data_IF_461888233659
#
_entry.id   IF_461888233659
#
_cell.length_a   1.000
_cell.length_b   1.000
_cell.length_c   1.000
_cell.angle_alpha   90.00
_cell.angle_beta   90.00
_cell.angle_gamma   90.00
#
_symmetry.space_group_name_H-M   'P 1'
#
loop_
_entity.id
_entity.type
_entity.pdbx_description
1 polymer ?
#
# COMPACT_ATOMS: atom_id res chain seq x y z
N UNK A 1 16.29 21.83 13.20
CA UNK A 1 14.89 21.43 13.08
C UNK A 1 14.56 21.36 11.21
N UNK A 2 15.07 22.61 10.27
CA UNK A 2 14.72 22.74 8.78
C UNK A 2 15.15 21.17 7.94
N UNK A 3 16.45 21.33 8.20
CA UNK A 3 17.33 20.10 7.28
C UNK A 3 16.86 18.57 8.21
N UNK A 4 16.57 18.30 9.08
CA UNK A 4 16.12 17.02 9.98
C UNK A 4 14.83 16.62 8.56
N UNK A 5 13.88 17.95 8.33
CA UNK A 5 12.88 17.57 7.83
C UNK A 5 13.15 17.15 6.60
N UNK A 6 14.41 17.84 5.79
CA UNK A 6 14.35 17.81 4.82
C UNK A 6 14.94 16.24 4.29
N UNK A 7 15.61 16.01 5.75
CA UNK A 7 16.64 14.25 5.30
C UNK A 7 15.32 13.76 5.57
N UNK A 8 14.03 13.90 6.15
CA UNK A 8 13.35 12.90 6.27
C UNK A 8 12.34 12.53 5.34
N UNK A 9 12.15 13.66 4.72
CA UNK A 9 10.90 13.76 3.43
C UNK A 9 12.15 12.92 2.22
N UNK A 10 13.22 13.51 1.99
CA UNK A 10 14.21 12.56 1.28
C UNK A 10 14.61 10.91 1.18
N UNK A 11 14.41 10.66 2.62
CA UNK A 11 14.45 9.37 2.96
C UNK A 11 12.84 8.45 2.69
N UNK A 12 11.39 8.95 2.87
CA UNK A 12 10.58 8.48 2.68
C UNK A 12 10.29 8.70 1.33
N UNK A 13 10.72 9.76 0.21
CA UNK A 13 10.65 9.69 -0.95
C UNK A 13 11.41 8.56 -1.75
N UNK A 14 12.65 8.53 -0.99
CA UNK A 14 13.51 7.46 -1.66
C UNK A 14 12.97 6.07 -1.29
N UNK A 15 12.39 5.81 -0.33
CA UNK A 15 11.17 4.38 -0.38
C UNK A 15 10.27 4.75 -0.97
N UNK A 16 9.51 5.36 -2.04
CA UNK A 16 8.37 5.22 -2.64
C UNK A 16 9.17 5.00 -3.90
N UNK A 17 9.99 5.89 -4.39
CA UNK A 17 11.28 5.26 -5.29
C UNK A 17 11.09 4.04 -5.60
N UNK A 18 11.52 3.24 -4.62
CA UNK A 18 11.42 1.94 -4.79
C UNK A 18 10.33 0.38 -5.63
N UNK A 19 9.33 1.32 -5.52
CA UNK A 19 8.13 0.91 -6.23
C UNK A 19 8.54 0.24 -7.63
N UNK A 20 8.81 1.60 -8.53
CA UNK A 20 9.39 1.14 -9.92
C UNK A 20 10.40 2.30 -10.37
N UNK A 21 11.21 3.09 -9.52
CA UNK A 21 12.02 3.69 -9.64
C UNK A 21 12.47 4.94 -10.18
N UNK A 22 11.40 5.93 -10.49
CA UNK A 22 11.51 7.36 -10.46
C UNK A 22 9.81 7.74 -10.00
N UNK A 23 9.52 9.26 -9.47
CA UNK A 23 8.42 9.64 -9.12
C UNK A 23 7.43 9.52 -9.48
N UNK A 24 6.16 9.68 -8.97
CA UNK A 24 4.99 8.88 -9.43
C UNK A 24 4.35 9.64 -10.57
N UNK A 25 4.60 11.63 -10.44
CA UNK A 25 3.99 12.49 -10.69
C UNK A 25 5.16 13.23 -10.77
N UNK A 26 5.22 14.27 -11.90
CA UNK A 26 6.19 15.57 -12.02
C UNK A 26 6.37 16.32 -11.11
N UNK A 27 5.47 16.24 -10.74
CA UNK A 27 5.30 17.35 -9.29
C UNK A 27 4.57 16.91 -8.45
N UNK A 28 5.18 17.28 -7.03
CA UNK A 28 3.76 17.35 -5.99
C UNK A 28 4.43 18.37 -4.73
N UNK A 29 3.81 18.60 -3.70
CA UNK A 29 3.72 19.35 -2.70
C UNK A 29 4.03 18.41 -1.18
N UNK A 30 4.86 18.53 -0.39
CA UNK A 30 4.75 18.17 1.41
C UNK A 30 4.54 19.35 1.62
N UNK A 31 3.16 19.87 2.76
CA UNK A 31 3.09 20.29 3.84
C UNK A 31 3.08 19.46 4.99
N UNK A 32 4.31 20.13 5.98
CA UNK A 32 4.42 19.78 7.46
C UNK A 32 4.16 20.90 8.33
N UNK A 33 3.01 20.43 8.80
CA UNK A 33 2.30 21.13 9.99
C UNK A 33 2.65 21.02 11.40
N UNK A 34 3.63 21.59 12.17
CA UNK A 34 3.78 21.21 13.98
C UNK A 34 2.52 21.79 14.09
N UNK A 35 2.34 20.23 15.76
CA UNK A 35 1.62 19.84 16.73
C UNK A 35 1.91 19.55 17.59
N UNK A 36 1.19 20.06 18.31
CA UNK A 36 1.03 19.56 20.23
C UNK A 36 0.82 18.17 20.63
N UNK A 37 -0.27 17.20 19.39
CA UNK A 37 -0.70 16.33 20.03
C UNK A 37 0.45 15.26 19.92
N UNK A 38 -0.18 14.62 21.44
CA UNK A 38 0.39 12.80 21.60
C UNK A 38 1.82 12.97 21.61
N UNK A 39 2.72 12.72 22.54
CA UNK A 39 3.71 12.58 22.89
C UNK A 39 4.11 11.02 22.07
N UNK A 40 3.04 10.19 21.27
CA UNK A 40 3.55 8.99 21.04
C UNK A 40 3.17 8.65 19.84
N UNK A 41 2.91 9.64 18.98
CA UNK A 41 3.05 9.05 17.50
C UNK A 41 3.33 10.71 17.09
N UNK A 42 4.97 10.57 16.42
CA UNK A 42 5.24 11.56 15.50
C UNK A 42 4.31 11.69 15.06
N UNK A 43 3.53 11.34 14.21
CA UNK A 43 2.99 12.23 12.73
C UNK A 43 0.95 11.47 13.13
N UNK A 44 0.83 12.30 14.13
CA UNK A 44 -0.48 11.49 14.83
C UNK A 44 -1.59 12.35 13.79
N UNK A 45 -1.45 12.44 12.82
CA UNK A 45 -2.42 12.98 11.10
C UNK A 45 -1.82 13.62 10.13
N UNK A 46 -2.26 12.50 9.24
CA UNK A 46 -1.73 12.91 7.53
C UNK A 46 -2.89 12.90 6.83
N UNK A 47 -2.41 13.74 5.08
CA UNK A 47 -3.70 13.57 4.60
C UNK A 47 -3.17 14.18 3.13
N UNK A 48 -3.96 13.32 2.06
CA UNK A 48 -3.63 13.58 0.55
C UNK A 48 -4.78 14.63 -0.19
N UNK A 49 -4.35 15.54 -0.17
CA UNK A 49 -5.22 15.95 -1.14
C UNK A 49 -5.28 15.94 -3.09
N UNK A 50 -5.91 15.58 -3.56
CA UNK A 50 -6.22 15.48 -4.98
C UNK A 50 -6.99 17.02 -5.60
N UNK A 51 -6.04 17.86 -5.85
CA UNK A 51 -5.99 19.17 -6.07
C UNK A 51 -5.54 19.14 -7.49
N UNK A 52 -5.34 20.49 -8.14
CA UNK A 52 -4.52 20.33 -9.37
C UNK A 52 -2.85 19.98 -9.54
N UNK A 53 -2.04 19.76 -8.04
CA UNK A 53 -1.10 19.42 -7.71
C UNK A 53 -1.20 18.55 -6.42
N UNK A 54 -1.29 17.33 -6.41
CA UNK A 54 -1.10 16.62 -5.18
C UNK A 54 -0.54 17.25 -4.25
N UNK A 55 -1.06 17.04 -2.81
CA UNK A 55 -0.30 17.49 -1.85
C UNK A 55 -0.19 16.68 -0.66
N UNK A 56 0.68 16.24 0.36
CA UNK A 56 0.81 15.82 1.00
C UNK A 56 0.31 16.40 1.95
N UNK A 57 0.36 16.40 3.33
CA UNK A 57 0.01 17.05 4.30
C UNK A 57 0.23 16.24 5.47
N UNK A 58 1.35 16.60 6.22
CA UNK A 58 1.94 15.59 7.63
C UNK A 58 1.72 16.62 8.94
N UNK A 59 0.97 16.24 9.97
CA UNK A 59 0.91 17.16 10.89
C UNK A 59 2.03 16.36 11.98
N UNK A 60 3.04 16.98 12.64
CA UNK A 60 4.69 16.43 12.99
C UNK A 60 4.29 17.16 14.10
N UNK A 61 4.99 15.76 15.52
CA UNK A 61 4.40 16.61 16.68
C UNK A 61 6.36 17.53 16.63
N UNK A 62 6.32 18.43 17.65
CA UNK A 62 7.28 19.68 17.31
C UNK A 62 8.94 18.93 18.30
N UNK A 63 7.82 17.49 19.02
CA UNK A 63 9.51 16.87 19.62
C UNK A 63 10.16 15.67 19.18
N UNK A 64 9.03 15.43 17.83
CA UNK A 64 9.88 14.22 17.46
C UNK A 64 11.00 14.06 16.65
N UNK A 65 11.49 13.06 16.84
CA UNK A 65 13.52 13.16 16.17
C UNK A 65 13.26 12.64 14.66
N UNK A 66 14.38 12.85 14.14
CA UNK A 66 14.01 12.39 12.63
C UNK A 66 14.11 10.75 12.37
N UNK A 67 14.63 10.03 13.37
CA UNK A 67 14.44 8.23 13.27
C UNK A 67 12.97 8.01 13.77
N UNK A 68 12.44 8.80 14.64
CA UNK A 68 10.83 8.38 14.98
C UNK A 68 9.86 8.74 13.69
N UNK A 69 10.50 10.25 13.10
CA UNK A 69 9.67 10.79 11.73
C UNK A 69 9.65 9.52 10.91
N UNK A 70 11.61 8.63 10.28
CA UNK A 70 11.35 7.85 9.48
C UNK A 70 10.89 6.54 9.90
N UNK A 71 10.42 5.98 11.27
CA UNK A 71 9.69 4.92 11.33
C UNK A 71 8.43 5.08 11.72
N UNK A 72 7.74 6.18 11.47
CA UNK A 72 6.35 6.81 11.63
C UNK A 72 5.85 6.20 10.31
N UNK A 73 4.85 4.97 10.26
CA UNK A 73 4.17 3.98 9.06
C UNK A 73 2.92 5.32 8.09
N UNK A 74 2.61 6.11 9.11
CA UNK A 74 1.62 7.07 8.46
C UNK A 74 2.56 7.80 7.24
N UNK A 75 3.96 8.12 7.45
CA UNK A 75 4.44 8.64 5.99
C UNK A 75 4.46 7.72 5.15
N UNK A 76 4.99 6.54 5.13
CA UNK A 76 4.41 5.32 3.89
C UNK A 76 3.41 5.25 3.33
N UNK A 77 2.24 5.42 4.00
CA UNK A 77 0.52 5.29 3.38
C UNK A 77 0.79 6.40 2.80
N UNK A 78 0.60 7.69 4.01
CA UNK A 78 -0.08 9.27 2.92
C UNK A 78 0.72 8.91 1.48
N UNK A 79 2.56 8.65 1.17
CA UNK A 79 2.96 8.66 0.06
C UNK A 79 2.57 7.40 -1.13
N UNK A 80 2.04 6.67 -0.46
CA UNK A 80 1.60 5.07 -0.89
C UNK A 80 0.44 5.93 -2.07
N UNK A 81 -0.38 6.49 -1.72
CA UNK A 81 -1.66 7.33 -2.44
C UNK A 81 -1.26 7.48 -3.43
N UNK A 82 0.19 8.24 -3.63
CA UNK A 82 0.39 8.94 -5.35
C UNK A 82 0.78 7.95 -6.45
N UNK A 83 0.83 6.52 -5.69
CA UNK A 83 0.90 5.30 -7.19
C UNK A 83 0.07 4.92 -8.04
N UNK A 84 -0.94 6.32 -7.84
CA UNK A 84 -2.01 5.92 -8.64
C UNK A 84 -2.77 7.47 -9.30
N UNK A 85 -3.07 7.37 -10.24
CA UNK A 85 -3.86 8.59 -10.53
C UNK A 85 -5.15 8.67 -10.33
N UNK A 86 -5.60 8.65 -8.88
CA UNK A 86 -7.08 8.45 -8.22
C UNK A 86 -7.06 10.01 -8.30
N UNK A 87 -8.81 9.52 -8.72
CA UNK A 87 -9.60 11.10 -8.61
C UNK A 87 -10.22 11.49 -7.32
N UNK A 88 -9.77 10.88 -5.94
CA UNK A 88 -10.12 11.27 -4.88
C UNK A 88 -11.15 10.96 -4.03
N UNK A 89 -11.93 10.13 -4.71
CA UNK A 89 -13.49 10.08 -4.28
C UNK A 89 -14.01 9.41 -4.85
N UNK A 90 -15.23 8.13 -4.85
CA UNK A 90 -15.68 7.09 -5.08
C UNK A 90 -14.92 5.90 -4.89
N UNK A 91 -15.28 4.65 -4.06
CA UNK A 91 -13.95 3.14 -4.14
C UNK A 91 -12.86 3.57 -3.33
N UNK A 92 -13.25 4.30 -2.32
CA UNK A 92 -12.06 4.55 -1.04
C UNK A 92 -11.27 3.88 -0.77
N UNK A 93 -11.67 2.38 -0.71
CA UNK A 93 -11.33 1.36 -0.10
C UNK A 93 -10.12 0.77 -1.44
N UNK A 94 -10.26 1.19 -2.56
CA UNK A 94 -8.98 1.00 -3.49
C UNK A 94 -7.45 1.66 -3.11
N UNK A 95 -8.20 3.32 -2.71
CA UNK A 95 -6.82 3.86 -2.23
C UNK A 95 -6.52 3.48 -1.29
N UNK A 96 -7.00 3.09 -0.21
CA UNK A 96 -6.88 2.93 1.45
C UNK A 96 -5.96 1.94 1.48
N UNK A 97 -6.72 0.38 0.75
CA UNK A 97 -6.01 -0.73 0.04
C UNK A 97 -4.42 -0.28 -0.24
N UNK A 98 -4.16 0.06 -1.57
CA UNK A 98 -3.28 0.25 -1.84
C UNK A 98 -2.02 0.88 -0.55
N UNK A 99 -2.44 1.74 -0.34
CA UNK A 99 -1.93 3.05 0.77
C UNK A 99 -1.32 1.37 2.29
N UNK A 100 -2.33 0.66 2.19
CA UNK A 100 -2.47 -0.75 3.80
C UNK A 100 -1.61 -1.47 3.17
N UNK A 101 -1.03 -1.67 2.11
CA UNK A 101 -0.05 -2.65 1.41
C UNK A 101 1.00 -2.49 1.47
N UNK A 102 0.87 -1.28 0.75
CA UNK A 102 2.66 -0.76 0.45
C UNK A 102 3.57 -0.09 1.81
N UNK A 103 2.68 0.23 2.61
CA UNK A 103 3.34 1.02 4.06
C UNK A 103 4.22 0.10 5.00
N UNK A 104 3.64 -1.14 4.92
CA UNK A 104 5.02 -2.33 5.59
C UNK A 104 5.91 -2.66 4.60
N UNK A 105 5.43 -3.09 3.22
CA UNK A 105 6.51 -3.55 2.20
C UNK A 105 7.60 -2.07 2.30
N UNK A 106 7.39 -0.69 1.53
CA UNK A 106 7.91 0.20 1.60
C UNK A 106 9.34 0.63 2.63
N UNK A 107 8.51 0.18 4.25
CA UNK A 107 9.62 -0.13 5.04
C UNK A 107 10.09 -1.35 5.04
N UNK A 108 9.95 -1.70 4.63
CA UNK A 108 10.89 -3.68 4.31
C UNK A 108 11.56 -2.88 3.74
N UNK A 109 11.51 -2.74 2.56
CA UNK A 109 12.52 -2.28 1.44
C UNK A 109 13.51 -1.48 2.03
N UNK A 110 12.90 -0.22 2.28
CA UNK A 110 14.41 0.26 2.95
C UNK A 110 15.24 0.13 4.70
N UNK A 111 14.71 -1.11 4.88
CA UNK A 111 15.44 -2.37 5.91
C UNK A 111 15.02 -1.56 7.26
N UNK A 112 13.85 -0.37 7.36
CA UNK A 112 13.32 -0.47 9.04
C UNK A 112 12.38 -1.68 9.21
N UNK A 113 11.67 -2.86 8.57
CA UNK A 113 11.48 -3.86 9.21
C UNK A 113 12.13 -5.11 8.89
N UNK A 114 12.36 -6.12 9.42
CA UNK A 114 12.64 -7.12 8.53
C UNK A 114 11.36 -7.96 7.57
N UNK A 115 11.88 -8.73 6.75
CA UNK A 115 10.44 -10.01 5.92
C UNK A 115 9.75 -10.10 7.11
N UNK A 116 9.78 -10.90 8.14
CA UNK A 116 9.30 -11.25 8.94
C UNK A 116 8.49 -10.27 10.14
N UNK A 117 8.87 -9.06 10.38
CA UNK A 117 8.07 -8.01 10.66
C UNK A 117 7.26 -7.30 9.74
N UNK A 118 7.80 -7.26 8.03
CA UNK A 118 6.48 -6.95 7.23
C UNK A 118 5.18 -7.41 7.48
N UNK A 119 5.82 -8.89 7.12
CA UNK A 119 4.67 -9.61 7.14
C UNK A 119 3.67 -10.18 8.29
N UNK A 120 4.28 -9.78 9.22
CA UNK A 120 3.41 -9.82 10.41
C UNK A 120 2.56 -8.77 10.88
N UNK A 121 2.88 -7.39 10.26
CA UNK A 121 2.24 -6.39 10.64
C UNK A 121 0.91 -6.52 9.40
N UNK A 122 1.28 -7.33 8.12
CA UNK A 122 0.22 -7.45 7.25
C UNK A 122 -1.02 -8.57 7.78
N UNK A 123 -0.69 -9.31 8.17
CA UNK A 123 -1.66 -10.58 8.80
C UNK A 123 -2.41 -9.88 10.06
N UNK A 124 -1.78 -9.36 10.96
CA UNK A 124 -2.18 -8.33 11.90
C UNK A 124 -3.29 -7.28 11.37
N UNK A 125 -2.99 -6.79 10.17
CA UNK A 125 -3.96 -5.85 9.31
C UNK A 125 -5.07 -6.71 9.13
N UNK A 126 -4.77 -7.47 8.42
CA UNK A 126 -6.15 -8.46 7.59
C UNK A 126 -6.96 -9.08 9.38
N UNK A 127 -6.56 -9.06 10.52
CA UNK A 127 -7.02 -9.55 11.43
C UNK A 127 -7.42 -8.49 11.91
N UNK A 128 -7.24 -7.32 11.69
CA UNK A 128 -7.96 -5.96 12.52
C UNK A 128 -9.27 -5.88 11.28
N UNK A 129 -9.01 -5.97 10.21
CA UNK A 129 -9.98 -5.91 9.47
C UNK A 129 -11.31 -6.98 9.68
N UNK A 130 -11.03 -8.14 9.71
CA UNK A 130 -11.65 -9.56 10.11
C UNK A 130 -12.76 -9.07 11.27
N UNK A 131 -12.21 -8.39 12.44
CA UNK A 131 -13.08 -8.01 13.68
C UNK A 131 -13.75 -6.60 13.63
N UNK A 132 -13.33 -5.77 12.66
CA UNK A 132 -14.39 -4.84 12.19
C UNK A 132 -15.81 -5.58 11.09
N UNK A 133 -16.26 -5.81 12.60
CA UNK A 133 -18.06 -6.17 12.11
C UNK A 133 -19.17 -5.33 11.82
N UNK A 134 -19.08 -3.95 12.32
CA UNK A 134 -19.74 -3.38 12.26
C UNK A 134 -20.65 -3.31 10.71
N UNK A 135 -19.81 -3.21 9.71
CA UNK A 135 -20.50 -3.00 8.35
C UNK A 135 -21.08 -5.01 7.74
N UNK A 136 -20.88 -6.24 8.70
CA UNK A 136 -21.07 -7.13 8.37
C UNK A 136 -22.54 -7.62 7.37
N UNK A 137 -22.23 -8.41 6.27
CA UNK A 137 -23.44 -8.74 5.14
C UNK A 137 -23.86 -7.44 4.31
N UNK A 138 -22.48 -6.39 4.25
CA UNK A 138 -23.01 -5.00 3.59
C UNK A 138 -21.68 -5.08 2.67
N UNK A 139 -21.72 -4.78 1.06
CA UNK A 139 -21.22 -4.93 0.24
C UNK A 139 -20.27 -3.78 0.28
N UNK A 140 -18.65 -4.00 0.39
CA UNK A 140 -17.19 -3.31 0.51
C UNK A 140 -17.75 -2.00 -0.37
N UNK A 141 -18.16 -1.88 -1.31
CA UNK A 141 -18.46 -0.41 -2.21
C UNK A 141 -19.46 0.24 -1.21
N UNK A 142 -20.20 0.28 -1.14
CA UNK A 142 -21.30 0.68 -0.06
C UNK A 142 -20.62 1.07 1.50
N UNK A 143 -20.26 0.53 1.92
CA UNK A 143 -19.18 0.90 2.80
C UNK A 143 -18.25 1.83 3.05
N UNK A 144 -17.66 1.72 2.01
CA UNK A 144 -16.89 3.15 1.34
C UNK A 144 -16.85 4.10 1.26
N UNK A 145 -18.35 4.15 0.32
CA UNK A 145 -18.64 5.29 0.16
C UNK A 145 -18.63 6.46 0.80
N UNK A 146 -19.16 6.04 2.54
CA UNK A 146 -19.47 7.02 3.52
C UNK A 146 -18.48 7.13 4.26
N UNK A 147 -17.40 6.35 4.09
CA UNK A 147 -16.54 5.66 5.32
C UNK A 147 -16.14 6.75 6.17
N UNK A 148 -16.04 8.40 5.97
CA UNK A 148 -15.17 9.12 6.55
C UNK A 148 -16.45 9.71 7.95
N UNK A 149 -17.76 9.03 7.45
CA UNK A 149 -19.65 9.81 8.10
C UNK A 149 -20.11 8.20 8.70
N UNK A 150 -19.14 7.04 8.41
CA UNK A 150 -19.90 5.85 8.89
C UNK A 150 -19.09 5.26 10.12
N UNK A 151 -17.89 5.28 9.46
CA UNK A 151 -16.56 4.43 10.32
C UNK A 151 -16.22 3.07 9.41
N UNK A 152 -15.77 1.83 10.32
CA UNK A 152 -15.29 0.90 9.37
C UNK A 152 -14.27 0.81 8.67
N UNK A 153 -13.50 1.74 8.94
CA UNK A 153 -11.95 1.42 8.38
C UNK A 153 -11.29 0.82 8.28
N UNK A 154 -11.25 0.25 9.40
CA UNK A 154 -10.00 -1.40 8.99
C UNK A 154 -10.73 -2.66 8.35
N UNK A 155 -11.95 -2.38 8.32
CA UNK A 155 -12.08 -3.66 7.12
C UNK A 155 -12.09 -3.14 5.75
N UNK A 156 -12.82 -1.67 5.51
CA UNK A 156 -11.91 -0.73 4.00
C UNK A 156 -10.37 -0.96 3.78
N UNK A 157 -9.61 -0.27 4.74
CA UNK A 157 -8.14 -0.81 4.69
C UNK A 157 -7.77 -1.83 4.11
N UNK A 158 -8.60 -3.25 4.60
CA UNK A 158 -7.63 -4.12 4.95
C UNK A 158 -8.18 -5.34 3.86
N UNK A 159 -9.75 -5.04 3.42
CA UNK A 159 -10.16 -5.33 1.97
C UNK A 159 -9.41 -5.18 1.07
N UNK A 160 -9.11 -3.67 1.18
CA UNK A 160 -8.35 -3.27 -0.43
C UNK A 160 -7.25 -3.50 -0.12
N UNK A 161 -6.15 -3.96 1.37
CA UNK A 161 -4.60 -4.12 0.78
C UNK A 161 -5.01 -5.81 0.51
N UNK A 162 -5.99 -6.42 0.93
CA UNK A 162 -6.12 -7.76 0.08
C UNK A 162 -6.14 -7.92 -1.41
N UNK A 163 -6.85 -6.85 -1.81
CA UNK A 163 -7.10 -6.91 -3.04
C UNK A 163 -5.42 -7.04 -3.75
N UNK A 164 -4.73 -5.95 -3.61
CA UNK A 164 -3.45 -5.47 -4.01
C UNK A 164 -2.38 -6.58 -3.99
N UNK A 165 -2.42 -7.46 -2.76
CA UNK A 165 -1.83 -8.55 -1.91
C UNK A 165 -2.06 -9.65 -3.21
N UNK A 166 -3.67 -10.09 -3.54
CA UNK A 166 -4.04 -11.31 -4.39
C UNK A 166 -3.83 -10.50 -5.79
N UNK A 167 -3.59 -9.75 -5.97
CA UNK A 167 -2.92 -9.04 -7.70
C UNK A 167 -2.02 -9.28 -7.80
N UNK A 168 -0.68 -8.51 -7.00
CA UNK A 168 0.60 -8.81 -6.58
C UNK A 168 1.18 -10.36 -7.09
N UNK A 169 0.45 -11.15 -6.10
CA UNK A 169 1.04 -12.76 -6.03
C UNK A 169 0.18 -13.75 -7.16
N UNK A 170 -1.33 -13.39 -7.83
CA UNK A 170 -1.58 -13.90 -8.60
C UNK A 170 -0.97 -13.54 -10.21
N UNK A 171 -0.31 -12.50 -10.59
CA UNK A 171 0.45 -11.65 -11.46
C UNK A 171 1.80 -12.45 -11.71
N UNK A 172 2.74 -12.47 -10.23
CA UNK A 172 4.12 -13.50 -10.31
C UNK A 172 3.76 -14.61 -10.74
N UNK A 173 2.49 -15.53 -9.88
CA UNK A 173 2.47 -16.65 -10.55
C UNK A 173 2.51 -16.85 -11.66
N UNK A 174 1.13 -16.04 -12.28
CA UNK A 174 0.74 -16.81 -13.78
C UNK A 174 2.14 -16.44 -14.82
N UNK A 175 2.42 -15.22 -14.26
CA UNK A 175 3.99 -15.16 -15.15
C UNK A 175 5.35 -15.44 -14.80
N UNK A 176 5.47 -16.73 -13.77
CA UNK A 176 6.66 -17.20 -13.28
C UNK A 176 7.63 -15.57 -13.01
N UNK A 177 6.88 -14.63 -12.13
CA UNK A 177 7.87 -13.69 -11.61
C UNK A 177 8.26 -12.13 -12.78
N UNK A 178 7.57 -12.25 -14.30
CA UNK A 178 7.49 -11.63 -14.78
C UNK A 178 6.91 -10.27 -14.45
N UNK A 179 5.78 -10.79 -14.37
CA UNK A 179 4.61 -9.78 -14.18
C UNK A 179 4.85 -9.60 -12.36
N UNK A 180 4.68 -8.12 -11.76
CA UNK A 180 4.32 -7.59 -10.68
C UNK A 180 3.27 -6.32 -10.86
N UNK A 181 2.92 -6.31 -9.22
CA UNK A 181 2.20 -5.25 -8.73
C UNK A 181 2.88 -3.73 -9.06
N UNK A 182 4.10 -4.00 -9.03
CA UNK A 182 4.85 -2.88 -8.88
C UNK A 182 5.19 -2.12 -10.29
N UNK A 183 5.64 -3.52 -11.14
CA UNK A 183 5.48 -3.67 -12.80
C UNK A 183 4.06 -2.69 -13.25
N UNK A 184 3.43 -3.45 -13.10
CA UNK A 184 1.82 -2.93 -12.99
C UNK A 184 2.00 -1.43 -13.00
N UNK A 185 2.39 -1.02 -11.98
CA UNK A 185 1.75 0.39 -11.29
C UNK A 185 2.82 1.56 -12.07
N UNK A 186 4.18 0.88 -12.47
CA UNK A 186 5.12 1.85 -13.40
C UNK A 186 4.23 1.74 -14.76
N UNK A 187 3.62 1.18 -15.36
CA UNK A 187 3.50 1.30 -16.74
C UNK A 187 2.26 2.19 -16.28
N UNK A 188 1.29 2.15 -15.15
CA UNK A 188 0.05 3.10 -14.94
C UNK A 188 1.00 4.56 -15.14
N UNK A 189 1.69 4.70 -13.97
CA UNK A 189 2.61 5.87 -14.12
C UNK A 189 2.91 6.15 -15.25
N UNK A 190 3.51 5.89 -16.16
CA UNK A 190 4.12 6.36 -17.17
C UNK A 190 3.11 6.59 -18.21
N UNK A 191 2.03 5.87 -18.41
CA UNK A 191 0.82 6.52 -19.25
C UNK A 191 -0.08 7.60 -18.36
N UNK A 192 -0.58 7.93 -17.19
CA UNK A 192 -1.71 8.72 -16.75
C UNK A 192 -1.23 8.97 -15.29
N UNK A 193 0.16 9.41 -15.07
CA UNK A 193 0.45 10.11 -13.77
C UNK A 193 -0.30 11.59 -13.86
N UNK A 194 -0.59 12.44 -14.82
CA UNK A 194 -1.29 13.39 -14.70
C UNK A 194 -2.70 13.34 -15.09
N UNK A 195 -3.41 12.35 -15.08
CA UNK A 195 -4.86 12.31 -14.94
C UNK A 195 -5.36 12.10 -13.64
N UNK A 196 -7.14 12.27 -13.50
CA UNK A 196 -8.03 12.08 -12.49
C UNK A 196 -8.63 10.71 -12.89
N UNK A 197 -7.97 9.56 -12.67
CA UNK A 197 -9.09 8.42 -13.09
C UNK A 197 -10.13 8.06 -11.74
N UNK A 198 -11.47 7.55 -12.04
CA UNK A 198 -12.04 6.79 -11.30
C UNK A 198 -11.24 4.99 -10.67
N UNK A 199 -11.59 4.51 -10.13
CA UNK A 199 -10.95 3.12 -9.51
C UNK A 199 -11.80 1.99 -11.37
N UNK A 200 -12.70 2.04 -11.42
CA UNK A 200 -13.20 1.32 -13.00
C UNK A 200 -12.39 1.55 -14.16
N UNK A 201 -11.93 2.89 -14.07
CA UNK A 201 -11.31 3.24 -15.21
C UNK A 201 -9.57 2.86 -15.22
N UNK A 202 -8.83 2.98 -13.87
CA UNK A 202 -7.34 2.64 -13.24
C UNK A 202 -7.72 0.86 -13.74
N UNK A 203 -8.52 -0.46 -13.12
CA UNK A 203 -8.21 -1.19 -13.19
C UNK A 203 -8.61 -1.92 -14.40
N UNK A 204 -9.42 -0.98 -15.84
CA UNK A 204 -9.35 -1.13 -16.49
C UNK A 204 -7.85 -0.92 -17.54
N UNK A 205 -7.15 0.19 -17.80
CA UNK A 205 -6.15 0.67 -17.92
C UNK A 205 -4.94 -0.34 -17.37
N UNK A 206 -5.09 -1.07 -15.73
CA UNK A 206 -4.01 -1.58 -15.77
C UNK A 206 -3.83 -3.30 -16.42
N UNK A 207 -5.22 -3.81 -16.62
CA UNK A 207 -5.76 -4.89 -17.20
C UNK A 207 -4.92 -4.82 -18.78
N UNK A 208 -5.20 -3.70 -19.49
CA UNK A 208 -4.87 -3.69 -20.64
C UNK A 208 -3.43 -3.68 -21.26
N UNK A 209 -2.91 -2.65 -20.28
CA UNK A 209 -1.45 -2.61 -20.48
C UNK A 209 -0.52 -3.61 -19.92
N UNK A 210 -1.20 -4.86 -19.25
CA UNK A 210 -0.15 -5.89 -18.79
C UNK A 210 -1.10 -7.19 -19.57
N UNK A 211 -1.65 -7.47 -20.10
CA UNK A 211 -2.54 -7.66 -20.89
C UNK A 211 -2.99 -9.21 -20.55
N UNK A 212 -3.79 -8.76 -19.11
CA UNK A 212 -4.39 -10.11 -17.79
C UNK A 212 -5.58 -9.36 -17.71
N UNK A 213 -6.64 -10.29 -17.30
CA UNK A 213 -7.87 -10.08 -17.07
C UNK A 213 -8.08 -10.59 -15.76
N UNK A 214 -7.39 -9.65 -14.73
CA UNK A 214 -6.77 -10.08 -13.64
C UNK A 214 -7.79 -8.68 -12.53
N UNK A 215 -6.97 -7.33 -12.82
CA UNK A 215 -7.09 -6.31 -12.14
C UNK A 215 -8.92 -5.86 -12.21
N UNK A 216 -9.82 -5.88 -13.33
CA UNK A 216 -11.16 -5.67 -13.43
C UNK A 216 -11.65 -7.12 -12.12
N UNK A 217 -11.95 -8.41 -12.56
CA UNK A 217 -12.24 -9.18 -11.88
C UNK A 217 -11.99 -9.31 -10.39
N UNK A 218 -11.14 -9.00 -10.22
CA UNK A 218 -10.89 -8.94 -8.32
C UNK A 218 -11.60 -7.78 -7.88
N UNK A 219 -11.47 -6.74 -8.88
CA UNK A 219 -12.47 -5.52 -8.16
C UNK A 219 -13.86 -5.10 -7.73
N UNK A 220 -14.37 -6.24 -9.04
CA UNK A 220 -15.77 -6.69 -8.78
C UNK A 220 -16.05 -7.81 -7.50
N UNK A 221 -14.92 -8.76 -7.40
CA UNK A 221 -14.67 -9.69 -6.42
C UNK A 221 -14.83 -9.27 -5.11
N UNK A 222 -14.18 -7.96 -4.89
CA UNK A 222 -14.31 -7.40 -4.02
C UNK A 222 -14.43 -6.34 -3.15
N UNK A 223 -15.43 -5.21 -4.47
CA UNK A 223 -16.19 -4.84 -4.39
C UNK A 223 -17.60 -5.19 -3.65
N UNK A 224 -18.20 -6.19 -3.98
CA UNK A 224 -19.37 -6.69 -3.76
C UNK A 224 -18.65 -7.86 -2.31
N UNK A 225 -18.07 -7.75 -1.54
CA UNK A 225 -17.78 -8.97 -0.73
C UNK A 225 -18.17 -8.27 0.70
N UNK A 226 -18.84 -9.08 1.09
CA UNK A 226 -19.47 -8.83 2.92
C UNK A 226 -18.49 -8.82 3.90
N UNK A 227 -17.46 -9.07 3.61
CA UNK A 227 -16.41 -9.29 4.79
C UNK A 227 -15.02 -9.01 4.24
N UNK A 228 -13.80 -8.82 5.06
CA UNK A 228 -12.21 -9.36 4.66
C UNK A 228 -11.91 -10.13 4.27
N UNK A 229 -12.12 -10.46 2.72
CA UNK A 229 -11.56 -11.96 1.74
C UNK A 229 -10.48 -12.56 2.75
N UNK A 230 -10.75 -13.87 2.53
CA UNK A 230 -9.64 -14.95 3.39
C UNK A 230 -8.28 -14.83 2.73
N UNK A 231 -7.14 -14.33 4.00
CA UNK A 231 -6.13 -14.70 3.24
C UNK A 231 -5.11 -15.53 3.59
N UNK A 232 -5.56 -16.79 3.95
CA UNK A 232 -4.91 -18.17 4.51
C UNK A 232 -4.34 -18.89 3.20
N UNK A 233 -5.28 -18.92 2.30
CA UNK A 233 -4.46 -19.48 0.81
C UNK A 233 -3.45 -18.73 0.26
N UNK A 234 -3.62 -17.67 0.24
CA UNK A 234 -2.58 -16.63 -0.29
C UNK A 234 -0.98 -16.60 0.41
N UNK A 235 -1.20 -16.65 1.54
CA UNK A 235 -0.14 -16.70 2.53
C UNK A 235 0.54 -18.13 2.46
N UNK A 236 -0.41 -19.35 2.91
CA UNK A 236 0.66 -20.43 2.31
C UNK A 236 1.26 -20.53 1.10
N UNK A 237 0.44 -20.31 -0.22
CA UNK A 237 0.96 -20.30 -1.60
C UNK A 237 2.38 -19.14 -1.94
N UNK A 238 2.58 -18.61 -0.39
CA UNK A 238 4.14 -17.69 -0.50
C UNK A 238 4.79 -18.17 0.92
N UNK A 239 4.93 -19.35 0.95
CA UNK A 239 5.57 -20.15 2.06
C UNK A 239 5.22 -19.84 3.57
N UNK A 240 4.02 -18.83 4.25
CA UNK A 240 3.49 -18.59 4.87
C UNK A 240 2.44 -18.86 5.70
N UNK A 241 3.12 -19.68 7.02
CA UNK A 241 2.40 -20.74 7.80
C UNK A 241 1.51 -19.66 9.19
N UNK A 242 0.74 -19.50 9.94
CA UNK A 242 0.30 -19.12 10.89
C UNK A 242 0.26 -19.99 11.81
N UNK A 243 0.71 -19.74 12.99
CA UNK A 243 0.86 -20.54 14.34
C UNK A 243 0.86 -19.76 15.43
N UNK A 244 -0.63 -19.74 15.75
CA UNK A 244 -1.15 -18.82 16.82
C UNK A 244 -1.25 -17.42 17.19
N UNK A 245 -1.59 -17.19 15.57
CA UNK A 245 -1.39 -15.35 15.34
C UNK A 245 0.15 -15.21 14.95
N UNK A 246 0.96 -16.09 14.63
CA UNK A 246 2.01 -15.69 14.85
C UNK A 246 2.76 -16.14 13.55
N UNK A 247 3.21 -15.29 12.35
CA UNK A 247 3.67 -15.89 10.89
C UNK A 247 5.11 -16.53 10.95
N UNK A 248 4.93 -17.47 10.80
CA UNK A 248 6.27 -18.47 10.31
C UNK A 248 6.77 -18.32 8.65
N UNK A 249 7.66 -18.48 8.30
CA UNK A 249 8.14 -17.96 7.01
C UNK A 249 9.20 -19.26 6.77
N UNK A 250 8.40 -20.06 5.60
CA UNK A 250 9.31 -21.35 5.22
C UNK A 250 10.62 -20.47 4.39
N UNK A 251 11.56 -21.02 4.76
CA UNK A 251 13.52 -20.85 4.54
C UNK A 251 13.28 -20.94 2.62
N UNK A 252 12.60 -21.83 2.27
CA UNK A 252 13.04 -22.52 1.01
C UNK A 252 11.42 -22.48 0.29
N UNK A 253 11.42 -23.05 -1.37
CA UNK A 253 10.48 -23.27 -2.04
C UNK A 253 10.01 -22.78 -2.38
N UNK A 254 9.18 -22.75 -3.72
CA UNK A 254 8.78 -21.73 -4.73
C UNK A 254 7.93 -20.55 -3.91
N UNK A 255 7.23 -20.54 -3.21
CA UNK A 255 6.53 -19.63 -1.97
C UNK A 255 7.44 -18.44 -1.47
N UNK A 256 8.66 -19.17 -0.50
CA UNK A 256 9.49 -18.70 -0.31
C UNK A 256 9.81 -18.11 -1.82
N UNK A 257 10.23 -18.17 -2.89
CA UNK A 257 10.70 -17.21 -3.27
C UNK A 257 9.98 -16.11 -4.42
N UNK A 258 8.53 -16.50 -4.18
CA UNK A 258 7.65 -15.39 -4.56
C UNK A 258 7.29 -14.36 -3.18
N UNK A 259 7.48 -14.69 -2.47
CA UNK A 259 7.50 -13.76 -0.82
C UNK A 259 8.33 -12.87 -1.17
N UNK A 260 9.85 -13.21 -1.48
CA UNK A 260 10.69 -12.57 -1.28
C UNK A 260 11.14 -11.59 -2.42
N UNK A 261 10.67 -11.79 -3.94
CA UNK A 261 10.42 -11.00 -5.06
C UNK A 261 9.07 -9.71 -4.46
N UNK A 262 8.08 -9.58 -3.19
CA UNK A 262 7.31 -8.70 -2.88
C UNK A 262 8.49 -7.88 -2.08
N UNK A 263 9.54 -8.07 -1.29
CA UNK A 263 10.19 -7.47 -0.17
C UNK A 263 11.32 -6.70 -0.80
N UNK A 264 11.97 -7.63 -2.10
CA UNK A 264 12.99 -6.99 -2.89
C UNK A 264 13.07 -5.82 -3.74
N UNK A 265 11.74 -5.62 -3.95
CA UNK A 265 11.16 -5.05 -5.40
C UNK A 265 11.94 -4.69 -6.37
N UNK A 266 11.61 -3.99 -7.18
CA UNK A 266 12.25 -4.15 -8.69
C UNK A 266 13.57 -3.20 -8.38
N UNK A 267 13.71 -2.11 -8.02
CA UNK A 267 14.56 -1.31 -8.05
C UNK A 267 15.72 -1.58 -7.72
N UNK A 268 15.99 -2.56 -6.59
CA UNK A 268 17.22 -3.15 -5.77
C UNK A 268 17.85 -4.20 -6.59
N UNK A 269 17.12 -4.75 -7.63
CA UNK A 269 17.46 -5.85 -8.27
C UNK A 269 18.44 -5.14 -9.51
N UNK A 270 18.19 -4.10 -10.31
CA UNK A 270 18.83 -3.09 -10.95
C UNK A 270 20.26 -2.79 -10.62
N UNK A 271 20.28 -2.38 -8.93
CA UNK A 271 21.52 -2.48 -8.25
C UNK A 271 22.51 -3.33 -8.35
N UNK A 272 22.17 -4.68 -8.28
CA UNK A 272 23.02 -6.12 -8.13
C UNK A 272 23.27 -6.73 -9.30
N UNK A 273 22.45 -6.13 -10.91
CA UNK A 273 23.23 -6.33 -11.95
C UNK A 273 24.05 -5.53 -12.40
N UNK A 274 24.78 -4.58 -12.32
CA UNK A 274 25.94 -3.22 -12.36
C UNK A 274 26.78 -3.90 -11.74
#
# INVERSE_FOLDING_TARGET
>A
MRENLLQWVDYIAAALRQVYGHWPAQSWQISIEPTAASASDPIPWAQVHREDLDRVEFFTTVQASPEELQRAWTSYHELAHLLIPYRGWGDAWFSEGLASYYQNILQARVGLLTEQQMWQKLYDGFERGRRDTRFEGQALHSVSDDLRKNGGFMRVYWSGAWYFLAADTRLRQQSGGKLSLDKALEKLSLCCAGQRLSVPEIVTQLDSMNRVLLFHRLYEEVAASTTVPPFDAIFASMGIDIIDGKVHLQEAGPGAALRRQIVVGPASRQASAR
#
